data_IF_781344623603
#
_entry.id   IF_781344623603
#
_cell.length_a   1.000
_cell.length_b   1.000
_cell.length_c   1.000
_cell.angle_alpha   90.00
_cell.angle_beta   90.00
_cell.angle_gamma   90.00
#
_symmetry.space_group_name_H-M   'P 1'
#
loop_
_entity.id
_entity.type
_entity.pdbx_description
1 polymer ?
#
# COMPACT_ATOMS: atom_id res chain seq x y z
N UNK A 1 -2.19 -8.08 -11.32
CA UNK A 1 -1.71 -8.29 -9.45
C UNK A 1 -2.80 -9.17 -8.83
N UNK A 2 -1.67 -10.15 -8.17
CA UNK A 2 -2.36 -10.91 -7.46
C UNK A 2 -3.61 -11.00 -6.39
N UNK A 3 -3.03 -9.83 -5.78
CA UNK A 3 -3.37 -9.44 -4.44
C UNK A 3 -5.18 -8.95 -5.23
N UNK A 4 -5.06 -7.99 -6.26
CA UNK A 4 -6.19 -7.51 -6.77
C UNK A 4 -7.43 -8.23 -7.28
N UNK A 5 -6.32 -9.30 -8.25
CA UNK A 5 -7.32 -10.65 -9.08
C UNK A 5 -8.06 -11.16 -7.80
N UNK A 6 -7.58 -11.33 -6.56
CA UNK A 6 -7.92 -12.41 -5.66
C UNK A 6 -8.96 -12.22 -4.52
N UNK A 7 -8.99 -10.85 -4.51
CA UNK A 7 -10.11 -9.92 -3.64
C UNK A 7 -11.04 -9.56 -4.64
N UNK A 8 -11.56 -10.02 -5.88
CA UNK A 8 -12.85 -9.38 -6.58
C UNK A 8 -13.65 -10.34 -6.19
N UNK A 9 -14.31 -9.08 -5.54
CA UNK A 9 -15.59 -9.64 -5.16
C UNK A 9 -17.19 -9.22 -6.14
N UNK A 10 -18.40 -9.49 -5.88
CA UNK A 10 -19.39 -8.76 -7.11
C UNK A 10 -19.14 -6.99 -7.07
N UNK A 11 -17.97 -6.64 -6.25
CA UNK A 11 -18.07 -5.12 -6.88
C UNK A 11 -16.39 -4.95 -7.58
N UNK A 12 -16.56 -3.89 -8.75
CA UNK A 12 -15.15 -3.78 -9.28
C UNK A 12 -14.55 -3.46 -8.02
N UNK A 13 -13.05 -3.94 -8.57
CA UNK A 13 -12.02 -3.86 -7.68
C UNK A 13 -10.75 -2.72 -8.20
N UNK A 14 -9.97 -1.73 -7.87
CA UNK A 14 -9.32 -0.85 -8.45
C UNK A 14 -8.12 -1.37 -7.77
N UNK A 15 -7.03 -1.84 -8.58
CA UNK A 15 -5.04 -1.99 -7.53
C UNK A 15 -4.55 -0.43 -8.14
N UNK A 16 -3.96 0.25 -7.09
CA UNK A 16 -3.18 1.30 -6.60
C UNK A 16 -1.90 0.91 -6.64
N UNK A 17 -1.06 1.06 -7.87
CA UNK A 17 0.30 0.58 -7.26
C UNK A 17 0.95 2.27 -7.00
N UNK A 18 1.56 2.17 -6.12
CA UNK A 18 2.30 3.84 -6.03
C UNK A 18 3.87 4.03 -6.66
N UNK A 19 4.82 3.07 -7.60
CA UNK A 19 5.67 3.15 -8.69
C UNK A 19 4.40 3.53 -9.45
N UNK A 20 3.39 3.09 -10.32
CA UNK A 20 2.68 3.00 -11.41
C UNK A 20 2.38 4.46 -11.42
N UNK A 21 1.62 4.76 -10.07
CA UNK A 21 1.15 6.38 -10.07
C UNK A 21 2.06 7.24 -9.88
N UNK A 22 3.83 7.15 -9.74
CA UNK A 22 5.40 7.79 -10.25
C UNK A 22 5.05 8.20 -11.27
N UNK A 23 5.06 7.10 -12.09
CA UNK A 23 4.74 7.02 -13.87
C UNK A 23 4.00 8.20 -14.47
N UNK A 24 2.93 8.02 -13.88
CA UNK A 24 1.99 8.70 -14.32
C UNK A 24 1.63 10.49 -14.41
N UNK A 25 2.17 10.57 -12.88
CA UNK A 25 2.33 12.47 -11.84
C UNK A 25 4.56 12.55 -12.35
N UNK A 26 4.99 11.78 -12.72
CA UNK A 26 6.20 12.17 -13.30
C UNK A 26 6.99 12.52 -12.10
N UNK A 27 6.60 11.82 -10.54
CA UNK A 27 7.06 12.17 -9.68
C UNK A 27 8.77 10.94 -9.17
N UNK A 28 9.66 11.53 -9.60
CA UNK A 28 11.12 10.48 -9.62
C UNK A 28 12.09 11.45 -8.29
N UNK A 29 11.45 12.10 -7.59
CA UNK A 29 11.39 12.69 -6.22
C UNK A 29 11.80 11.90 -4.98
N UNK A 30 12.81 11.11 -4.65
CA UNK A 30 12.48 9.75 -3.43
C UNK A 30 12.70 10.59 -2.26
N UNK A 31 13.21 11.97 -1.71
CA UNK A 31 13.09 12.60 -0.70
C UNK A 31 11.66 12.43 0.20
N UNK A 32 11.59 12.88 1.17
CA UNK A 32 10.65 13.20 1.79
C UNK A 32 8.94 13.76 1.82
N UNK A 33 9.73 14.98 0.93
CA UNK A 33 8.97 15.72 -0.03
C UNK A 33 8.28 15.23 -0.79
N UNK A 34 8.95 14.09 -1.97
CA UNK A 34 8.68 13.55 -2.99
C UNK A 34 7.57 12.54 -2.49
N UNK A 35 7.97 12.11 -1.38
CA UNK A 35 7.59 10.79 -0.77
C UNK A 35 5.67 11.35 -0.19
N UNK A 36 5.74 12.09 0.28
CA UNK A 36 4.75 12.46 1.01
C UNK A 36 3.58 12.97 0.09
N UNK A 37 4.37 13.56 -1.25
CA UNK A 37 3.47 14.43 -2.52
C UNK A 37 3.06 12.98 -3.33
N UNK A 38 3.71 11.98 -2.81
CA UNK A 38 3.29 10.50 -4.34
C UNK A 38 2.11 10.19 -2.61
N UNK A 39 2.32 10.47 -1.82
CA UNK A 39 1.19 9.58 -1.12
C UNK A 39 -0.20 10.27 -0.80
N UNK A 40 0.12 11.75 -1.17
CA UNK A 40 -0.97 12.36 -0.83
C UNK A 40 -1.61 12.04 -2.40
N UNK A 41 -1.32 12.22 -3.26
CA UNK A 41 -1.86 11.98 -4.21
C UNK A 41 -2.22 10.35 -4.26
N UNK A 42 -1.98 9.45 -4.03
CA UNK A 42 -2.43 8.10 -3.54
C UNK A 42 -3.80 8.30 -2.92
N UNK A 43 -3.81 9.03 -1.58
CA UNK A 43 -5.02 9.22 -0.95
C UNK A 43 -5.96 9.74 -1.92
N UNK A 44 -5.84 10.87 -2.35
CA UNK A 44 -6.41 11.74 -3.39
C UNK A 44 -7.81 10.89 -4.18
N UNK A 45 -6.66 9.61 -4.79
CA UNK A 45 -7.40 8.65 -5.59
C UNK A 45 -8.19 7.72 -4.82
N UNK A 46 -7.25 6.90 -4.03
CA UNK A 46 -8.32 6.23 -2.85
C UNK A 46 -9.86 7.05 -2.84
N UNK A 47 -9.81 8.04 -2.37
CA UNK A 47 -10.70 8.35 -1.78
C UNK A 47 -12.04 8.68 -2.69
N UNK A 48 -11.83 9.27 -4.56
CA UNK A 48 -12.42 9.35 -5.34
C UNK A 48 -13.08 8.18 -5.68
N UNK A 49 -11.72 7.23 -5.62
CA UNK A 49 -12.42 5.87 -6.07
C UNK A 49 -13.81 5.18 -5.43
N UNK A 50 -13.31 5.60 -3.77
CA UNK A 50 -14.35 5.15 -2.61
C UNK A 50 -15.71 5.55 -2.84
N UNK A 51 -15.27 7.14 -3.56
CA UNK A 51 -16.58 7.63 -3.53
C UNK A 51 -17.86 7.30 -4.53
N UNK A 52 -17.02 6.83 -5.71
CA UNK A 52 -17.56 5.69 -6.91
C UNK A 52 -18.20 4.10 -6.65
N UNK A 53 -17.70 4.27 -5.45
CA UNK A 53 -18.06 2.51 -5.25
C UNK A 53 -17.45 1.63 -5.35
N UNK A 54 -16.15 1.87 -5.69
CA UNK A 54 -14.93 0.57 -6.05
C UNK A 54 -14.63 0.31 -4.53
N UNK A 55 -14.40 -1.12 -4.68
CA UNK A 55 -13.15 -1.33 -3.92
C UNK A 55 -11.95 -1.39 -4.56
N UNK A 56 -10.81 -0.55 -3.78
CA UNK A 56 -9.82 0.08 -3.80
C UNK A 56 -8.96 -0.90 -2.90
N UNK A 57 -7.35 -1.79 -3.55
CA UNK A 57 -6.55 -2.13 -2.60
C UNK A 57 -5.25 -1.45 -3.54
N UNK A 58 -4.62 -0.96 -2.49
CA UNK A 58 -3.27 -0.18 -2.20
C UNK A 58 -1.83 -0.72 -2.39
N UNK A 59 -1.05 -0.73 -2.73
CA UNK A 59 0.46 -1.00 -2.69
C UNK A 59 1.73 -0.34 -2.86
N UNK A 60 1.41 0.52 -1.53
CA UNK A 60 2.72 1.61 -1.70
C UNK A 60 3.41 0.98 -0.66
N UNK A 61 4.68 2.17 -1.00
CA UNK A 61 5.33 2.67 0.57
C UNK A 61 5.06 3.99 1.35
N UNK A 62 4.38 3.44 2.38
CA UNK A 62 4.26 4.73 3.08
C UNK A 62 4.39 4.87 4.24
N UNK A 63 6.02 5.40 4.42
CA UNK A 63 6.67 5.82 5.66
C UNK A 63 5.95 6.73 6.68
N UNK A 64 4.85 7.42 6.40
CA UNK A 64 4.73 8.50 7.34
C UNK A 64 3.25 8.08 8.06
N UNK A 65 3.00 7.86 9.09
CA UNK A 65 2.39 7.84 10.00
C UNK A 65 0.79 8.67 10.07
N UNK A 66 0.98 10.04 10.09
CA UNK A 66 0.21 11.00 9.48
C UNK A 66 -0.66 11.26 8.57
N UNK A 67 0.05 10.63 7.46
CA UNK A 67 -0.86 10.73 5.81
C UNK A 67 -1.02 9.65 5.20
N UNK A 68 -0.70 8.33 6.32
CA UNK A 68 -1.64 7.12 6.36
C UNK A 68 -3.04 7.29 7.38
N UNK A 69 -2.81 8.02 8.05
CA UNK A 69 -4.23 8.66 9.14
C UNK A 69 -4.88 9.48 8.41
N UNK A 70 -4.44 10.17 7.48
CA UNK A 70 -5.63 10.79 6.82
C UNK A 70 -7.05 10.30 5.80
N UNK A 71 -6.41 8.84 5.58
CA UNK A 71 -7.78 8.49 5.50
C UNK A 71 -8.25 7.21 6.11
N UNK A 72 -7.98 7.34 7.30
CA UNK A 72 -8.64 6.26 8.22
C UNK A 72 -10.45 6.49 8.74
N UNK A 73 -10.71 7.50 8.40
CA UNK A 73 -12.31 8.35 7.97
C UNK A 73 -13.01 6.78 6.63
N UNK A 74 -12.27 6.42 5.95
CA UNK A 74 -12.77 5.41 4.97
C UNK A 74 -12.41 4.22 5.63
N UNK A 75 -12.22 3.82 6.81
CA UNK A 75 -12.24 2.72 7.58
C UNK A 75 -11.07 1.64 6.81
N UNK A 76 -10.15 1.68 6.28
CA UNK A 76 -9.29 0.80 5.40
C UNK A 76 -8.64 -0.40 6.31
N UNK A 77 -8.36 -1.79 5.89
CA UNK A 77 -7.57 -2.52 6.59
C UNK A 77 -6.28 -2.25 5.84
N UNK A 78 -5.28 -2.25 6.78
CA UNK A 78 -4.00 -1.64 6.69
C UNK A 78 -3.18 -2.62 7.12
N UNK A 79 -2.46 -3.50 6.59
CA UNK A 79 -1.47 -4.09 6.15
C UNK A 79 0.50 -3.71 6.17
N UNK A 80 1.22 -3.86 7.29
CA UNK A 80 2.10 -3.94 6.89
C UNK A 80 3.19 -5.03 6.48
N UNK A 81 3.71 -5.15 5.29
CA UNK A 81 4.42 -6.36 4.74
C UNK A 81 6.45 -5.54 5.62
N UNK A 82 6.65 -6.71 5.72
CA UNK A 82 8.15 -6.50 6.43
C UNK A 82 9.07 -7.70 5.82
N UNK A 83 10.55 -7.78 5.62
CA UNK A 83 11.05 -8.58 5.22
C UNK A 83 12.65 -8.56 5.84
N UNK A 84 13.10 -9.48 6.42
CA UNK A 84 14.70 -8.96 6.84
C UNK A 84 15.52 -9.62 5.09
N UNK A 85 14.77 -10.20 4.34
CA UNK A 85 15.48 -10.84 3.32
C UNK A 85 16.35 -9.05 2.31
N UNK A 86 16.88 -9.42 1.55
CA UNK A 86 18.11 -7.72 0.77
C UNK A 86 17.07 -8.66 -0.53
N UNK A 87 16.40 -7.56 -0.95
CA UNK A 87 16.00 -7.62 -2.73
C UNK A 87 16.23 -6.96 -3.91
N UNK A 88 17.27 -6.13 -4.16
CA UNK A 88 17.83 -4.93 -4.68
C UNK A 88 17.35 -4.15 -4.71
N UNK A 89 16.67 -3.65 -4.04
CA UNK A 89 15.93 -1.98 -3.76
C UNK A 89 16.75 -1.29 -2.80
N UNK A 90 17.60 -1.59 -1.89
CA UNK A 90 17.66 -0.92 -1.06
C UNK A 90 17.79 0.42 -0.95
N UNK A 91 18.29 1.17 -1.80
CA UNK A 91 18.63 2.67 -2.62
C UNK A 91 17.12 3.25 -2.70
N UNK A 92 16.57 2.73 -2.59
CA UNK A 92 14.77 3.30 -2.21
C UNK A 92 14.15 3.32 -1.47
N UNK A 93 14.59 2.30 -0.37
CA UNK A 93 14.28 2.24 1.15
C UNK A 93 14.17 3.42 1.67
N UNK A 94 12.48 3.83 2.27
CA UNK A 94 12.54 4.84 3.59
C UNK A 94 13.08 4.80 4.27
N UNK A 95 14.56 5.26 5.15
CA UNK A 95 15.16 4.69 6.52
C UNK A 95 14.29 5.28 7.63
N UNK A 96 13.28 6.43 7.11
CA UNK A 96 12.63 7.14 8.07
C UNK A 96 11.27 6.63 8.39
N UNK A 97 10.96 5.38 7.87
CA UNK A 97 9.63 4.69 8.45
C UNK A 97 9.24 4.88 9.41
N UNK A 98 8.08 4.77 9.54
CA UNK A 98 7.41 5.19 11.03
C UNK A 98 6.47 4.07 11.32
N UNK A 99 6.63 2.75 11.75
CA UNK A 99 5.66 1.82 12.18
C UNK A 99 4.82 2.59 13.12
N UNK A 100 3.58 2.39 12.89
CA UNK A 100 2.58 2.59 13.49
C UNK A 100 1.36 1.10 13.85
N UNK A 101 0.38 1.97 14.43
CA UNK A 101 -0.40 0.65 14.95
C UNK A 101 -1.56 0.21 13.39
N UNK A 102 -0.67 -0.26 12.92
CA UNK A 102 -1.22 -1.20 11.86
C UNK A 102 -2.00 -1.94 12.21
N UNK A 103 -3.32 -2.86 11.67
CA UNK A 103 -4.54 -3.89 11.78
C UNK A 103 -3.00 -4.91 11.90
N UNK A 104 -2.69 -5.15 11.08
CA UNK A 104 -1.39 -6.04 10.85
C UNK A 104 -0.14 -6.02 10.73
N UNK A 105 0.86 -7.06 10.96
CA UNK A 105 2.12 -6.83 10.45
C UNK A 105 2.48 -8.30 9.81
N UNK A 106 2.91 -8.31 8.88
CA UNK A 106 3.40 -9.34 8.06
C UNK A 106 4.33 -9.61 7.91
N UNK A 107 5.41 -10.01 8.42
CA UNK A 107 7.23 -11.06 8.03
C UNK A 107 6.38 -11.58 7.13
N UNK A 108 7.51 -11.19 5.98
CA UNK A 108 7.50 -12.25 4.41
C UNK A 108 8.69 -12.76 4.21
N UNK A 109 9.51 -12.61 5.43
CA UNK A 109 11.00 -13.39 5.25
C UNK A 109 11.05 -15.03 4.81
N UNK A 110 11.64 -15.61 3.92
CA UNK A 110 11.55 -16.68 3.80
C UNK A 110 10.45 -17.69 3.42
N UNK A 111 9.22 -16.58 3.29
CA UNK A 111 7.34 -16.61 2.81
C UNK A 111 7.37 -16.36 1.46
N UNK A 112 7.14 -17.52 0.59
CA UNK A 112 6.65 -17.38 -0.55
C UNK A 112 5.87 -16.20 -1.09
N UNK A 113 5.39 -15.74 -2.31
CA UNK A 113 4.15 -14.95 -2.41
C UNK A 113 3.19 -15.56 -1.97
N UNK A 114 2.84 -16.62 -2.80
CA UNK A 114 1.31 -17.26 -2.30
C UNK A 114 0.61 -17.80 -0.89
N UNK A 115 2.48 -17.62 0.07
CA UNK A 115 2.25 -18.24 1.74
C UNK A 115 1.73 -16.62 1.89
N UNK A 116 1.97 -15.18 1.65
CA UNK A 116 2.02 -14.27 2.06
C UNK A 116 0.77 -13.64 1.77
N UNK A 117 0.25 -14.03 0.36
CA UNK A 117 -1.60 -13.82 -0.07
C UNK A 117 -2.57 -14.97 0.82
N UNK A 118 -2.25 -15.90 1.54
CA UNK A 118 -3.00 -16.42 2.34
C UNK A 118 -3.57 -16.03 3.36
N UNK A 119 -2.27 -15.20 4.12
CA UNK A 119 -2.59 -14.40 5.02
C UNK A 119 -2.98 -12.87 4.99
N UNK A 120 -2.71 -12.43 3.73
CA UNK A 120 -3.39 -11.79 3.88
C UNK A 120 -5.01 -11.57 3.60
N UNK A 121 -5.47 -12.44 3.13
CA UNK A 121 -6.63 -12.95 2.48
C UNK A 121 -7.68 -13.60 3.96
N UNK A 122 -6.80 -14.07 4.79
CA UNK A 122 -7.44 -14.52 6.04
C UNK A 122 -7.82 -13.50 6.82
N UNK A 123 -7.31 -12.09 7.14
CA UNK A 123 -7.24 -10.99 7.51
C UNK A 123 -8.57 -10.29 6.62
N UNK A 124 -8.58 -9.81 5.82
CA UNK A 124 -9.85 -9.54 4.73
C UNK A 124 -10.70 -10.39 4.69
N UNK A 125 -11.69 -10.47 5.21
CA UNK A 125 -12.84 -11.21 5.74
C UNK A 125 -14.03 -10.15 5.17
#
# INVERSE_FOLDING_TARGET
DLIGNQIRGPYKTVHIDGDGLREIFNNKDYSKEGREKNLRDVNKLIRFLDNQGFSVVVSVVAPYMDIRDEILDLNPTMIYLHTSEIRGKEDYFADDFEIGGEDTHIDTTNKSIQETLNEILSIHR
#
